data_IF_144803741961
#
_entry.id   IF_144803741961
#
_cell.length_a   1.000
_cell.length_b   1.000
_cell.length_c   1.000
_cell.angle_alpha   90.00
_cell.angle_beta   90.00
_cell.angle_gamma   90.00
#
_symmetry.space_group_name_H-M   'P 1'
#
loop_
_entity.id
_entity.type
_entity.pdbx_description
1 polymer ?
#
# COMPACT_ATOMS: atom_id res chain seq x y z
N UNK A 1 15.09 7.12 20.26
CA UNK A 1 15.22 7.32 19.19
C UNK A 1 15.63 6.61 17.89
N UNK A 2 14.60 6.25 17.12
CA UNK A 2 14.42 5.18 16.50
C UNK A 2 15.48 5.49 15.39
N UNK A 3 17.05 5.53 15.04
CA UNK A 3 17.37 5.65 13.57
C UNK A 3 16.76 4.93 12.28
N UNK A 4 15.88 6.03 11.84
CA UNK A 4 15.16 5.47 10.89
C UNK A 4 15.97 5.15 9.96
N UNK A 5 16.57 3.94 9.09
CA UNK A 5 17.71 3.85 8.17
C UNK A 5 17.40 4.22 7.10
N UNK A 6 18.17 4.78 7.05
CA UNK A 6 17.87 5.86 4.95
C UNK A 6 17.87 5.01 3.95
N UNK A 7 18.13 3.65 4.32
CA UNK A 7 18.20 2.47 3.08
C UNK A 7 16.59 1.85 3.39
N UNK A 8 16.20 1.61 4.59
CA UNK A 8 14.37 1.34 4.64
C UNK A 8 13.54 2.46 3.13
N UNK A 9 14.16 3.70 3.65
CA UNK A 9 13.36 4.97 2.87
C UNK A 9 13.28 4.69 1.12
N UNK A 10 14.83 4.55 0.99
CA UNK A 10 15.27 3.98 -0.35
C UNK A 10 14.83 2.91 -1.17
N UNK A 11 14.76 1.95 -0.68
CA UNK A 11 14.65 0.96 -0.91
C UNK A 11 12.92 0.98 -1.52
N UNK A 12 11.60 1.31 -0.27
CA UNK A 12 10.83 1.81 -0.67
C UNK A 12 10.09 2.56 -1.73
N UNK A 13 11.14 3.83 -2.04
CA UNK A 13 10.93 4.57 -3.65
C UNK A 13 10.99 3.78 -4.90
N UNK A 14 11.49 2.67 -4.05
CA UNK A 14 12.31 1.84 -5.61
C UNK A 14 11.37 0.63 -5.79
N UNK A 15 10.21 0.38 -4.82
CA UNK A 15 9.53 -1.10 -4.87
C UNK A 15 8.08 -0.56 -5.91
N UNK A 16 7.73 -1.37 -6.90
CA UNK A 16 6.80 -0.85 -8.19
C UNK A 16 5.68 -0.87 -7.13
N UNK A 17 5.65 -1.85 -5.70
CA UNK A 17 4.16 -1.92 -4.59
C UNK A 17 4.19 -0.48 -4.35
N UNK A 18 4.66 0.01 -3.94
CA UNK A 18 5.01 1.38 -3.16
C UNK A 18 4.38 2.43 -4.12
N UNK A 19 5.19 2.63 -5.38
CA UNK A 19 5.16 3.31 -6.50
C UNK A 19 3.77 3.64 -6.90
N UNK A 20 2.74 2.24 -7.04
CA UNK A 20 1.89 1.95 -7.61
C UNK A 20 0.90 2.66 -6.28
N UNK A 21 1.08 2.10 -4.92
CA UNK A 21 0.38 2.61 -4.23
C UNK A 21 0.39 4.75 -3.76
N UNK A 22 1.60 4.80 -4.01
CA UNK A 22 1.49 6.59 -4.57
C UNK A 22 0.37 7.29 -5.31
N UNK A 23 -0.27 6.73 -6.49
CA UNK A 23 -0.94 6.71 -7.28
C UNK A 23 -2.53 6.72 -6.92
N UNK A 24 -2.31 6.14 -6.00
CA UNK A 24 -3.79 5.58 -5.31
C UNK A 24 -4.20 7.07 -4.73
N UNK A 25 -3.38 7.93 -3.49
CA UNK A 25 -3.96 9.28 -3.15
C UNK A 25 -3.48 10.51 -3.88
N UNK A 26 -2.81 10.45 -6.20
CA UNK A 26 -3.02 11.39 -6.21
C UNK A 26 -4.02 11.63 -7.09
N UNK A 27 -4.97 10.46 -7.94
CA UNK A 27 -5.83 10.23 -8.70
C UNK A 27 -6.99 9.87 -8.41
N UNK A 28 -6.97 9.39 -7.06
CA UNK A 28 -8.01 8.38 -6.42
C UNK A 28 -8.40 7.22 -7.16
N UNK A 29 -7.70 6.75 -7.79
CA UNK A 29 -8.48 5.80 -9.09
C UNK A 29 -7.34 4.49 -7.96
N UNK A 30 -8.50 3.21 -8.61
CA UNK A 30 -8.47 2.00 -7.89
C UNK A 30 -6.71 1.43 -8.71
N UNK A 31 -6.44 0.57 -7.96
CA UNK A 31 -5.01 -0.08 -8.75
C UNK A 31 -5.26 -1.27 -8.20
N UNK A 32 -4.25 -2.07 -9.36
CA UNK A 32 -4.20 -3.64 -9.12
C UNK A 32 -3.01 -3.98 -8.77
N UNK A 33 -2.78 -4.82 -7.55
CA UNK A 33 -1.67 -4.98 -7.60
C UNK A 33 -2.17 -6.67 -7.27
N UNK A 34 -1.26 -7.53 -8.13
CA UNK A 34 -0.90 -9.06 -8.23
C UNK A 34 -2.56 -9.17 -8.79
N UNK A 35 -3.15 -10.02 -7.75
CA UNK A 35 -4.91 -10.45 -7.56
C UNK A 35 -5.36 -9.84 -6.39
N UNK A 36 -4.79 -8.75 -5.76
CA UNK A 36 -5.57 -7.38 -4.94
C UNK A 36 -5.85 -6.34 -5.27
N UNK A 37 -7.17 -5.42 -5.41
CA UNK A 37 -7.66 -4.82 -5.63
C UNK A 37 -7.64 -3.66 -4.29
N UNK A 38 -7.08 -2.52 -4.84
CA UNK A 38 -6.49 -1.22 -3.60
C UNK A 38 -7.60 -0.27 -4.59
N UNK A 39 -8.29 0.46 -3.51
CA UNK A 39 -8.70 1.34 -3.66
C UNK A 39 -8.92 2.72 -1.86
N UNK A 40 -9.49 4.00 -2.43
CA UNK A 40 -9.65 4.69 -1.41
C UNK A 40 -10.77 4.86 -1.36
N UNK A 41 -11.42 4.93 -0.62
CA UNK A 41 -13.11 5.31 0.03
C UNK A 41 -13.07 6.04 0.63
N UNK A 42 -14.42 6.58 0.42
CA UNK A 42 -15.28 7.80 0.71
C UNK A 42 -14.48 8.31 2.17
N UNK A 43 -14.00 7.41 3.03
CA UNK A 43 -13.33 7.71 4.56
C UNK A 43 -12.36 8.26 4.26
N UNK A 44 -11.63 8.42 3.03
CA UNK A 44 -9.76 8.49 3.04
C UNK A 44 -8.68 6.87 3.61
N UNK A 45 -9.56 6.03 3.54
CA UNK A 45 -9.09 4.66 4.20
C UNK A 45 -8.76 4.01 2.59
N UNK A 46 -7.56 3.18 2.57
CA UNK A 46 -7.19 2.55 1.72
C UNK A 46 -7.77 1.26 2.45
N UNK A 47 -8.89 0.32 0.69
CA UNK A 47 -9.57 -0.85 1.36
C UNK A 47 -8.80 -1.44 0.17
N UNK A 48 -8.59 -3.07 0.22
CA UNK A 48 -7.64 -4.11 -0.22
C UNK A 48 -8.54 -5.43 0.10
N UNK A 49 -9.15 -5.32 -1.49
CA UNK A 49 -9.52 -6.31 -1.80
C UNK A 49 -9.33 -7.56 -2.25
N UNK A 50 -9.42 -8.73 -2.31
CA UNK A 50 -8.69 -9.88 -3.09
C UNK A 50 -9.69 -11.11 -3.47
N UNK A 51 -9.39 -12.08 -3.36
CA UNK A 51 -10.11 -13.54 -3.50
C UNK A 51 -10.48 -14.18 -1.67
N UNK A 52 -11.28 -13.89 -1.58
CA UNK A 52 -11.54 -14.14 0.07
C UNK A 52 -10.72 -13.05 1.09
N UNK A 53 -10.07 -11.82 0.90
CA UNK A 53 -10.02 -11.06 1.05
C UNK A 53 -10.48 -9.26 1.26
N UNK A 54 -11.18 -8.93 2.59
CA UNK A 54 -11.17 -7.49 2.56
C UNK A 54 -10.57 -6.92 3.31
N UNK A 55 -9.99 -5.90 3.29
CA UNK A 55 -9.23 -5.80 4.36
C UNK A 55 -8.88 -4.24 4.01
N UNK A 56 -8.51 -3.12 5.71
CA UNK A 56 -8.88 -1.66 5.35
C UNK A 56 -7.82 -0.93 5.96
N UNK A 57 -6.87 0.16 5.63
CA UNK A 57 -5.98 0.73 6.23
C UNK A 57 -5.90 1.97 6.52
N UNK A 58 -5.37 2.62 7.00
CA UNK A 58 -5.18 4.03 7.10
C UNK A 58 -4.56 4.77 6.46
N UNK A 59 -3.36 3.90 5.69
CA UNK A 59 -2.19 5.40 5.41
C UNK A 59 -1.07 4.12 4.07
N UNK A 60 -0.75 4.42 3.61
CA UNK A 60 -0.17 3.86 2.27
C UNK A 60 1.11 3.09 3.42
N UNK A 61 1.75 3.06 4.08
CA UNK A 61 2.81 2.51 4.45
C UNK A 61 2.53 1.26 5.92
N UNK A 62 1.20 1.56 6.28
CA UNK A 62 0.22 0.25 6.19
C UNK A 62 -0.28 -0.66 5.03
N UNK A 63 -0.31 0.37 4.18
CA UNK A 63 -0.57 -0.73 3.28
C UNK A 63 0.47 -1.81 2.60
N UNK A 64 1.49 -0.82 2.21
CA UNK A 64 2.51 -1.36 2.10
C UNK A 64 3.28 -2.58 3.10
N UNK A 65 3.46 -2.26 4.56
CA UNK A 65 3.45 -2.95 5.37
C UNK A 65 2.67 -4.52 5.23
N UNK A 66 1.22 -4.75 4.85
CA UNK A 66 0.31 -5.59 4.62
C UNK A 66 0.94 -6.09 3.82
N UNK A 67 1.65 -6.12 2.51
CA UNK A 67 1.38 -6.51 1.16
C UNK A 67 3.01 -6.91 1.36
N UNK A 68 3.65 -6.74 1.92
CA UNK A 68 5.41 -7.15 2.46
C UNK A 68 5.00 -8.54 3.11
N UNK A 69 4.29 -8.53 4.44
CA UNK A 69 3.68 -9.60 5.38
C UNK A 69 3.09 -10.89 4.83
N UNK A 70 2.50 -10.78 3.43
CA UNK A 70 1.94 -11.76 2.37
C UNK A 70 2.96 -12.19 1.39
N UNK A 71 3.81 -11.43 1.66
CA UNK A 71 5.07 -11.87 0.50
C UNK A 71 6.14 -12.62 0.83
N UNK A 72 5.86 -13.26 2.10
CA UNK A 72 6.57 -14.48 2.90
C UNK A 72 5.77 -15.87 2.96
#
# INVERSE_FOLDING_TARGET
MEQASWFDFVEKERDPVYVELEKLTEKNCPIKIASYTVTLNSFNLIEIEGDGVHDCVSDIDACYAYFCKWNK
#
